data_IF_004570854449
#
_entry.id   IF_004570854449
#
_cell.length_a   1.000
_cell.length_b   1.000
_cell.length_c   1.000
_cell.angle_alpha   90.00
_cell.angle_beta   90.00
_cell.angle_gamma   90.00
#
_symmetry.space_group_name_H-M   'P 1'
#
loop_
_entity.id
_entity.type
_entity.pdbx_description
1 polymer ?
#
# COMPACT_ATOMS: atom_id res chain seq x y z
N UNK A 1 -67.41 -66.38 35.93
CA UNK A 1 -66.43 -66.35 35.73
C UNK A 1 -65.99 -65.43 34.52
N UNK A 2 -64.37 -64.40 34.51
CA UNK A 2 -64.11 -63.69 33.92
C UNK A 2 -64.33 -62.67 33.48
N UNK A 3 -64.07 -61.45 33.44
CA UNK A 3 -63.86 -59.73 32.49
C UNK A 3 -63.13 -59.96 31.56
N UNK A 4 -63.24 -59.12 30.83
CA UNK A 4 -62.44 -57.91 30.30
C UNK A 4 -62.59 -57.08 29.29
N UNK A 5 -62.00 -55.65 30.49
CA UNK A 5 -61.67 -54.50 29.92
C UNK A 5 -62.37 -53.75 28.80
N UNK A 6 -62.65 -52.74 29.20
CA UNK A 6 -63.38 -51.28 28.98
C UNK A 6 -62.04 -50.42 29.29
N UNK A 7 -61.04 -49.88 27.81
CA UNK A 7 -60.12 -49.17 28.15
C UNK A 7 -61.08 -47.23 28.17
N UNK A 8 -61.40 -46.70 29.49
CA UNK A 8 -61.41 -45.37 29.01
C UNK A 8 -60.00 -44.50 29.05
N UNK A 9 -60.01 -43.77 28.04
CA UNK A 9 -59.76 -42.95 27.52
C UNK A 9 -59.48 -41.49 28.66
N UNK A 10 -58.14 -41.21 29.20
CA UNK A 10 -58.00 -40.09 30.19
C UNK A 10 -57.75 -39.01 29.32
N UNK A 11 -57.92 -38.49 29.18
CA UNK A 11 -57.45 -36.84 28.59
C UNK A 11 -56.96 -35.90 29.97
N UNK A 12 -55.59 -36.12 29.68
CA UNK A 12 -54.69 -35.00 30.71
C UNK A 12 -54.41 -33.65 30.18
N UNK A 13 -55.50 -33.02 30.77
CA UNK A 13 -54.80 -31.43 30.13
C UNK A 13 -53.41 -30.91 30.89
N UNK A 14 -52.89 -30.78 30.37
CA UNK A 14 -51.23 -30.22 30.65
C UNK A 14 -51.63 -28.87 30.30
N UNK A 15 -51.88 -27.45 31.64
CA UNK A 15 -51.96 -26.42 31.01
C UNK A 15 -49.77 -26.15 30.56
N UNK A 16 -50.23 -25.31 29.39
CA UNK A 16 -48.81 -25.18 28.95
C UNK A 16 -48.58 -23.31 29.19
N UNK A 17 -47.78 -23.10 30.39
CA UNK A 17 -47.32 -22.29 30.18
C UNK A 17 -46.20 -21.95 29.59
N UNK A 18 -46.91 -20.54 28.52
CA UNK A 18 -46.06 -20.17 27.60
C UNK A 18 -45.51 -18.48 28.59
N UNK A 19 -44.45 -19.15 28.98
CA UNK A 19 -43.87 -17.54 29.41
C UNK A 19 -42.83 -17.10 28.67
N UNK A 20 -43.97 -15.26 27.96
CA UNK A 20 -43.36 -15.06 26.82
C UNK A 20 -42.08 -14.12 27.60
N UNK A 21 -40.51 -14.88 27.57
CA UNK A 21 -39.30 -13.75 27.91
C UNK A 21 -39.48 -12.97 26.76
N UNK A 22 -39.96 -11.51 27.02
CA UNK A 22 -39.34 -10.32 26.27
C UNK A 22 -38.16 -9.97 26.39
N UNK A 23 -37.27 -10.63 26.00
CA UNK A 23 -35.94 -10.25 25.93
C UNK A 23 -36.02 -8.66 24.92
N UNK A 24 -36.31 -6.96 26.31
CA UNK A 24 -35.68 -5.60 25.62
C UNK A 24 -34.02 -6.24 25.81
N UNK A 25 -33.66 -6.32 24.43
CA UNK A 25 -32.27 -6.07 24.07
C UNK A 25 -31.92 -4.17 24.22
N UNK A 26 -31.18 -4.29 25.94
CA UNK A 26 -30.95 -2.65 25.95
C UNK A 26 -29.73 -2.47 25.08
N UNK A 27 -30.51 -2.09 23.80
CA UNK A 27 -28.83 -1.43 22.72
C UNK A 27 -28.71 -0.30 23.49
N UNK A 28 -27.41 -0.27 23.85
CA UNK A 28 -27.11 1.16 24.46
C UNK A 28 -27.05 2.16 24.18
N UNK A 29 -27.60 3.20 23.94
CA UNK A 29 -28.54 4.55 23.43
C UNK A 29 -26.73 5.13 23.15
N UNK A 30 -25.99 4.58 23.08
CA UNK A 30 -24.29 5.23 22.58
C UNK A 30 -23.79 4.83 21.29
N UNK A 31 -24.16 3.63 21.32
CA UNK A 31 -23.86 2.57 19.80
C UNK A 31 -24.65 3.18 18.71
N UNK A 32 -26.27 3.61 19.03
CA UNK A 32 -27.16 4.27 18.42
C UNK A 32 -26.58 5.59 17.57
N UNK A 33 -26.01 6.48 18.63
CA UNK A 33 -25.68 7.64 17.83
C UNK A 33 -24.58 7.47 16.46
N UNK A 34 -23.00 6.29 16.98
CA UNK A 34 -22.22 5.60 16.03
C UNK A 34 -23.14 5.54 14.75
N UNK A 35 -24.12 4.20 14.92
CA UNK A 35 -24.94 3.49 13.98
C UNK A 35 -25.15 5.20 13.35
N UNK A 36 -26.36 5.86 13.78
CA UNK A 36 -27.36 7.28 13.19
C UNK A 36 -25.97 7.75 12.43
N UNK A 37 -24.65 7.90 12.43
CA UNK A 37 -23.61 8.67 11.58
C UNK A 37 -23.51 8.02 10.75
N UNK A 38 -23.13 6.95 10.74
CA UNK A 38 -22.75 5.97 9.58
C UNK A 38 -23.45 5.35 8.50
N UNK A 39 -25.31 5.84 9.25
CA UNK A 39 -26.00 5.23 8.47
C UNK A 39 -26.67 6.51 8.17
N UNK A 40 -26.10 7.49 8.08
CA UNK A 40 -26.63 8.94 7.56
C UNK A 40 -25.67 10.04 7.00
N UNK A 41 -26.10 11.03 6.32
CA UNK A 41 -25.73 12.11 5.69
C UNK A 41 -24.41 11.18 4.32
N UNK A 42 -23.23 12.35 4.51
CA UNK A 42 -22.02 12.03 3.40
C UNK A 42 -22.20 10.25 3.17
N UNK A 43 -22.88 9.24 4.09
CA UNK A 43 -22.58 7.81 4.06
C UNK A 43 -23.46 7.34 3.70
N UNK A 44 -25.05 8.20 3.62
CA UNK A 44 -26.26 7.49 3.42
C UNK A 44 -26.20 6.23 2.29
N UNK A 45 -25.73 5.97 1.65
CA UNK A 45 -26.07 5.61 0.16
C UNK A 45 -24.46 4.86 -0.49
N UNK A 46 -23.54 5.08 1.03
CA UNK A 46 -22.49 3.89 0.57
C UNK A 46 -21.96 2.72 0.94
N UNK A 47 -21.49 1.91 1.03
CA UNK A 47 -21.28 0.39 1.63
C UNK A 47 -20.05 0.86 2.69
N UNK A 48 -20.34 0.70 3.92
CA UNK A 48 -18.79 1.13 5.07
C UNK A 48 -19.21 -0.15 6.08
N UNK A 49 -17.70 0.01 6.65
CA UNK A 49 -17.50 -1.03 7.52
C UNK A 49 -16.64 -0.10 8.56
N UNK A 50 -16.75 -0.84 9.89
CA UNK A 50 -15.71 -0.31 10.85
C UNK A 50 -15.48 -1.72 12.45
N UNK A 51 -14.40 -1.62 12.24
CA UNK A 51 -14.02 -2.44 12.98
C UNK A 51 -13.14 -1.76 13.52
N UNK A 52 -13.21 -1.81 15.42
CA UNK A 52 -11.82 -0.77 16.26
C UNK A 52 -11.65 -2.21 17.41
N UNK A 53 -10.74 -1.96 17.68
CA UNK A 53 -9.97 -2.96 18.78
C UNK A 53 -9.47 -2.13 20.07
N UNK A 54 -9.13 -2.65 21.13
CA UNK A 54 -8.33 -2.24 22.07
C UNK A 54 -6.87 -3.11 21.74
N UNK A 55 -5.93 -1.94 21.56
CA UNK A 55 -4.70 -2.86 20.95
C UNK A 55 -3.98 -3.56 22.23
N UNK A 56 -4.33 -3.15 23.51
CA UNK A 56 -3.68 -4.57 24.37
C UNK A 56 -4.40 -5.89 24.95
N UNK A 57 -5.47 -5.17 24.88
CA UNK A 57 -6.59 -6.42 25.29
C UNK A 57 -7.46 -7.57 23.80
N UNK A 58 -6.66 -7.16 22.89
CA UNK A 58 -7.68 -7.34 21.82
C UNK A 58 -9.04 -7.18 21.88
N UNK A 59 -9.58 -7.06 22.77
CA UNK A 59 -11.45 -6.80 22.60
C UNK A 59 -12.12 -5.86 21.94
N UNK A 60 -12.97 -6.32 21.35
CA UNK A 60 -13.35 -5.92 20.12
C UNK A 60 -14.55 -4.21 20.94
N UNK A 61 -14.71 -3.42 20.42
CA UNK A 61 -15.12 -1.89 20.97
C UNK A 61 -16.32 -1.84 19.76
N UNK A 62 -16.05 -1.88 18.92
CA UNK A 62 -16.96 -1.80 17.51
C UNK A 62 -16.69 -2.53 16.59
N UNK A 63 -17.66 -3.25 15.90
CA UNK A 63 -17.50 -3.88 14.69
C UNK A 63 -18.95 -3.57 14.28
N UNK A 64 -19.09 -3.26 13.22
CA UNK A 64 -20.17 -3.33 11.85
C UNK A 64 -19.26 -3.37 10.51
N UNK A 65 -20.45 -4.31 9.58
CA UNK A 65 -19.86 -5.24 8.35
C UNK A 65 -18.19 -5.41 8.15
N UNK A 66 -17.54 -5.81 9.55
CA UNK A 66 -16.10 -6.25 9.81
C UNK A 66 -15.68 -7.78 8.75
N UNK A 67 -16.71 -8.27 8.70
CA UNK A 67 -16.51 -9.36 7.76
C UNK A 67 -16.46 -9.31 6.28
N UNK A 68 -17.43 -8.23 6.20
CA UNK A 68 -17.62 -8.09 4.30
C UNK A 68 -16.15 -7.72 3.70
N UNK A 69 -16.26 -8.09 2.56
CA UNK A 69 -15.02 -7.14 1.48
C UNK A 69 -15.20 -5.81 1.26
N UNK A 70 -14.27 -4.77 0.65
CA UNK A 70 -14.48 -3.68 0.49
C UNK A 70 -13.00 -3.86 -0.64
N UNK A 71 -12.97 -2.77 -1.62
CA UNK A 71 -11.70 -2.42 -2.87
C UNK A 71 -11.07 -1.65 -1.43
N UNK A 72 -9.62 -2.03 -0.96
CA UNK A 72 -9.00 -1.22 0.19
C UNK A 72 -8.29 0.12 -0.38
N UNK A 73 -8.31 0.23 -1.67
CA UNK A 73 -7.52 1.36 -2.47
C UNK A 73 -6.00 1.41 -2.08
N UNK A 74 -5.50 2.41 -1.29
CA UNK A 74 -3.84 2.74 -0.67
C UNK A 74 -3.71 1.67 0.91
N UNK A 75 -5.18 1.50 1.30
CA UNK A 75 -4.83 0.61 2.39
C UNK A 75 -3.99 -0.80 2.22
N UNK A 76 -4.04 -1.27 0.90
CA UNK A 76 -3.25 -2.30 0.77
C UNK A 76 -1.55 -2.17 0.97
N UNK A 77 -1.23 -1.04 1.12
CA UNK A 77 0.22 -0.29 1.41
C UNK A 77 0.66 -1.19 3.06
N UNK A 78 -0.69 -1.10 3.70
CA UNK A 78 -0.17 -1.86 5.33
C UNK A 78 0.10 -2.56 5.09
N UNK A 79 -0.27 -4.11 4.32
CA UNK A 79 0.04 -4.99 3.88
C UNK A 79 1.50 -4.93 3.36
N UNK A 80 1.67 -4.22 2.45
CA UNK A 80 3.19 -4.12 1.78
C UNK A 80 4.17 -3.96 2.70
N UNK A 81 3.60 -3.29 3.61
CA UNK A 81 4.07 -2.52 4.37
C UNK A 81 4.78 -3.93 5.74
N UNK A 82 3.85 -4.21 6.34
CA UNK A 82 3.97 -5.80 6.77
C UNK A 82 5.35 -6.69 6.67
N UNK A 83 4.66 -6.84 4.83
CA UNK A 83 5.31 -7.59 4.37
C UNK A 83 6.89 -7.48 3.58
N UNK A 84 6.93 -5.99 3.91
CA UNK A 84 8.60 -5.64 3.58
C UNK A 84 8.62 -5.86 5.12
N UNK A 85 8.73 -5.47 6.18
CA UNK A 85 8.99 -5.82 7.72
C UNK A 85 9.43 -7.01 7.99
N UNK A 86 8.86 -8.31 7.38
CA UNK A 86 8.83 -9.64 7.66
C UNK A 86 10.14 -10.09 6.32
N UNK A 87 9.67 -9.22 5.43
CA UNK A 87 11.14 -10.26 4.30
C UNK A 87 12.25 -9.14 3.87
N UNK A 88 12.15 -8.14 4.02
CA UNK A 88 13.40 -7.40 3.76
C UNK A 88 14.23 -6.78 5.31
N UNK A 89 15.98 -6.86 4.86
CA UNK A 89 16.58 -6.45 6.13
C UNK A 89 16.29 -4.93 6.28
N UNK A 90 17.51 -4.51 7.24
CA UNK A 90 17.45 -2.90 7.82
C UNK A 90 17.84 -2.31 6.73
N UNK A 91 18.63 -2.87 5.56
CA UNK A 91 19.17 -2.14 4.35
C UNK A 91 18.09 -2.77 3.18
N UNK A 92 17.86 -2.24 2.22
CA UNK A 92 17.34 -2.46 0.85
C UNK A 92 18.51 -3.73 0.44
N UNK A 93 18.01 -4.53 -0.60
CA UNK A 93 18.62 -5.37 -1.15
C UNK A 93 18.67 -4.60 -2.66
N UNK A 94 19.52 -3.73 -2.44
CA UNK A 94 19.86 -2.65 -3.66
C UNK A 94 20.11 -3.72 -5.14
N UNK A 95 20.58 -4.09 -5.11
CA UNK A 95 21.08 -5.55 -6.44
C UNK A 95 21.99 -6.42 -6.28
N UNK A 96 21.80 -7.78 -6.56
CA UNK A 96 22.63 -9.08 -6.41
C UNK A 96 23.91 -7.95 -7.83
N UNK A 97 25.11 -9.04 -7.35
CA UNK A 97 26.53 -9.09 -7.80
C UNK A 97 27.49 -9.96 -8.06
N UNK A 98 28.59 -9.77 -9.23
CA UNK A 98 29.11 -10.81 -8.66
C UNK A 98 30.48 -10.60 -9.79
N UNK A 99 31.83 -10.91 -9.26
CA UNK A 99 32.77 -10.12 -9.86
C UNK A 99 33.66 -11.68 -10.64
N UNK A 100 34.17 -11.21 -11.90
CA UNK A 100 34.86 -12.75 -12.17
C UNK A 100 35.68 -11.95 -13.59
N UNK A 101 37.05 -12.38 -13.47
CA UNK A 101 38.24 -12.00 -13.84
C UNK A 101 37.90 -9.65 -13.52
N UNK A 102 37.72 -8.90 -14.52
CA UNK A 102 37.67 -7.59 -14.70
C UNK A 102 35.80 -7.46 -15.00
N UNK A 103 35.36 -8.10 -14.60
CA UNK A 103 33.98 -7.87 -15.48
C UNK A 103 33.14 -8.10 -14.36
N UNK A 104 32.26 -6.75 -13.76
CA UNK A 104 30.88 -7.22 -12.75
C UNK A 104 29.97 -7.67 -13.46
N UNK A 105 29.24 -8.73 -12.95
CA UNK A 105 27.95 -8.84 -12.98
C UNK A 105 26.89 -7.92 -12.11
N UNK A 106 25.74 -7.85 -12.53
CA UNK A 106 24.93 -7.23 -12.18
C UNK A 106 23.42 -7.45 -12.43
N UNK A 107 22.47 -8.07 -11.78
CA UNK A 107 21.40 -8.09 -11.41
C UNK A 107 20.55 -7.33 -10.45
N UNK A 108 19.13 -6.75 -11.30
CA UNK A 108 18.61 -6.01 -10.61
C UNK A 108 17.50 -6.51 -9.38
N UNK A 109 17.36 -6.11 -8.01
CA UNK A 109 16.61 -6.85 -7.60
C UNK A 109 14.65 -6.17 -7.19
N UNK A 110 15.33 -5.05 -8.56
CA UNK A 110 13.33 -4.07 -7.95
C UNK A 110 13.29 -2.80 -7.56
N UNK A 111 14.64 -2.53 -7.02
CA UNK A 111 15.10 -1.49 -5.50
C UNK A 111 14.99 0.11 -5.98
N UNK A 112 13.76 0.45 -6.00
CA UNK A 112 13.44 2.02 -6.64
C UNK A 112 13.79 3.38 -6.39
N UNK A 113 15.27 3.41 -5.63
CA UNK A 113 15.73 4.63 -5.09
C UNK A 113 16.72 4.69 -5.78
N UNK A 114 17.18 4.11 -6.69
CA UNK A 114 18.64 4.95 -7.59
C UNK A 114 17.88 6.05 -8.51
N UNK A 115 18.90 6.90 -7.98
CA UNK A 115 18.55 8.41 -9.00
C UNK A 115 16.93 8.71 -8.68
N UNK A 116 16.51 8.53 -7.54
CA UNK A 116 14.79 9.03 -7.47
C UNK A 116 14.81 10.01 -7.16
N UNK A 117 13.65 10.88 -8.00
CA UNK A 117 13.92 12.29 -7.61
C UNK A 117 13.22 12.64 -6.08
N UNK A 118 12.95 11.90 -5.38
CA UNK A 118 13.10 11.93 -3.47
C UNK A 118 14.56 11.64 -3.16
N UNK A 119 14.54 9.99 -3.23
CA UNK A 119 16.00 9.35 -2.28
C UNK A 119 17.39 10.09 -2.73
N UNK A 120 17.27 9.97 -4.35
CA UNK A 120 19.21 10.33 -5.10
C UNK A 120 19.60 9.49 -4.82
N UNK A 121 19.34 8.45 -4.56
CA UNK A 121 20.18 7.41 -3.76
C UNK A 121 21.36 6.79 -5.54
N UNK A 122 22.57 7.23 -4.87
CA UNK A 122 23.89 6.52 -5.80
C UNK A 122 25.17 5.79 -5.10
N UNK A 123 24.53 5.27 -4.13
CA UNK A 123 25.03 4.26 -3.34
C UNK A 123 26.04 3.49 -3.86
N UNK A 124 25.16 2.55 -5.26
CA UNK A 124 25.35 1.86 -5.80
C UNK A 124 26.71 2.15 -7.06
N UNK A 125 26.67 3.10 -7.20
CA UNK A 125 27.74 4.04 -8.29
C UNK A 125 28.81 3.69 -7.76
N UNK A 126 29.66 3.59 -6.42
CA UNK A 126 30.89 3.45 -5.78
C UNK A 126 31.18 2.05 -6.13
N UNK A 127 30.18 0.99 -6.48
CA UNK A 127 30.83 -0.17 -6.80
C UNK A 127 31.17 0.05 -8.00
N UNK A 128 30.32 0.45 -9.23
CA UNK A 128 30.75 0.48 -10.53
C UNK A 128 31.74 1.22 -11.03
N UNK A 129 32.00 2.20 -10.38
CA UNK A 129 33.13 2.87 -10.70
C UNK A 129 34.46 2.30 -10.29
N UNK A 130 34.50 0.64 -9.34
CA UNK A 130 35.84 0.44 -9.17
C UNK A 130 35.57 -0.79 -10.31
N UNK A 131 34.90 -0.82 -11.21
CA UNK A 131 35.53 -1.86 -12.36
C UNK A 131 35.02 -1.23 -13.85
N UNK A 132 35.86 -1.62 -14.81
CA UNK A 132 35.98 -1.49 -16.22
C UNK A 132 34.95 -1.56 -16.66
N UNK A 133 34.71 -3.33 -16.93
CA UNK A 133 33.56 -3.54 -17.63
C UNK A 133 32.36 -4.27 -16.75
N UNK A 134 31.14 -3.96 -17.02
CA UNK A 134 29.77 -4.15 -16.23
C UNK A 134 28.98 -4.88 -17.44
N UNK A 135 28.48 -5.94 -17.21
CA UNK A 135 27.54 -6.83 -17.28
C UNK A 135 25.89 -6.86 -16.61
N UNK A 136 25.36 -6.32 -17.42
CA UNK A 136 24.03 -6.03 -16.57
C UNK A 136 22.69 -7.38 -16.93
N UNK A 137 22.17 -7.76 -16.21
CA UNK A 137 20.96 -9.00 -16.28
C UNK A 137 19.63 -8.44 -15.76
N UNK A 138 18.76 -8.35 -16.49
CA UNK A 138 17.49 -7.32 -16.43
C UNK A 138 16.73 -8.60 -16.54
N UNK A 139 16.48 -9.87 -16.78
CA UNK A 139 15.84 -10.40 -17.41
C UNK A 139 15.40 -11.72 -16.22
N UNK A 140 15.33 -11.52 -14.84
CA UNK A 140 15.25 -12.11 -13.56
C UNK A 140 13.64 -12.07 -13.33
N UNK A 141 12.80 -11.51 -14.10
CA UNK A 141 11.36 -11.29 -13.91
C UNK A 141 10.43 -11.73 -14.73
N UNK A 142 9.19 -12.16 -13.91
CA UNK A 142 8.13 -12.91 -14.71
C UNK A 142 7.03 -11.95 -14.61
N UNK A 143 7.24 -10.80 -14.36
CA UNK A 143 6.30 -9.67 -13.95
C UNK A 143 6.33 -9.00 -15.31
N UNK A 144 4.55 -8.47 -15.36
CA UNK A 144 4.14 -7.81 -16.09
C UNK A 144 4.79 -6.31 -15.62
N UNK A 145 4.71 -5.10 -16.75
CA UNK A 145 4.71 -3.68 -16.45
C UNK A 145 3.71 -3.07 -15.40
N UNK A 146 2.61 -3.26 -15.36
CA UNK A 146 1.21 -3.08 -14.98
C UNK A 146 0.89 -4.29 -13.87
N UNK A 147 0.27 -3.75 -13.15
CA UNK A 147 -0.83 -4.95 -12.33
C UNK A 147 -1.75 -5.02 -12.73
N UNK A 148 -2.54 -6.26 -12.25
CA UNK A 148 -3.43 -6.40 -12.62
C UNK A 148 -4.52 -5.55 -12.40
N UNK A 149 -5.44 -5.47 -13.35
CA UNK A 149 -6.53 -4.48 -13.03
C UNK A 149 -6.20 -2.72 -13.05
N UNK A 150 -5.10 -2.50 -13.02
CA UNK A 150 -4.57 -1.15 -13.42
C UNK A 150 -5.54 -0.49 -14.76
N UNK A 151 -5.90 0.64 -14.42
CA UNK A 151 -6.82 1.41 -15.85
C UNK A 151 -5.71 1.43 -16.60
N UNK A 152 -6.14 1.33 -18.27
CA UNK A 152 -5.25 1.83 -19.34
C UNK A 152 -5.09 3.27 -19.52
N UNK A 153 -6.02 3.54 -19.24
CA UNK A 153 -6.25 5.50 -19.49
C UNK A 153 -4.97 5.99 -18.45
N UNK A 154 -4.94 5.55 -17.42
CA UNK A 154 -3.88 6.09 -16.32
C UNK A 154 -2.15 5.98 -16.54
N UNK A 155 -1.71 5.70 -17.70
CA UNK A 155 -0.57 5.64 -18.62
C UNK A 155 0.29 6.67 -18.62
N UNK A 156 0.20 7.86 -18.61
CA UNK A 156 0.91 9.18 -18.11
C UNK A 156 0.73 10.07 -16.81
N UNK A 157 -0.13 9.50 -16.06
CA UNK A 157 -0.11 9.95 -14.88
C UNK A 157 0.88 9.23 -13.47
N UNK A 158 1.57 9.91 -12.70
CA UNK A 158 2.47 10.09 -12.06
C UNK A 158 2.42 9.12 -10.62
N UNK A 159 1.71 8.40 -10.91
CA UNK A 159 1.00 7.17 -9.99
C UNK A 159 0.98 5.73 -10.83
N UNK A 160 1.14 5.65 -12.13
CA UNK A 160 1.27 4.59 -12.77
C UNK A 160 2.71 4.32 -13.15
N UNK A 161 3.90 4.45 -12.42
CA UNK A 161 5.14 4.09 -13.74
C UNK A 161 5.01 2.43 -13.70
N UNK A 162 5.47 1.94 -14.57
CA UNK A 162 5.92 0.36 -15.58
C UNK A 162 6.99 -0.03 -13.98
N UNK A 163 6.72 -1.02 -13.61
CA UNK A 163 7.52 -2.28 -12.89
C UNK A 163 8.68 -2.51 -13.33
N UNK A 164 9.99 -2.35 -12.83
CA UNK A 164 10.61 -3.13 -13.84
C UNK A 164 12.05 -3.72 -12.68
N UNK A 165 12.92 -4.15 -13.00
CA UNK A 165 14.24 -4.87 -12.53
C UNK A 165 14.81 -4.23 -11.84
N UNK A 166 15.21 -3.12 -12.57
CA UNK A 166 16.48 -1.97 -11.98
C UNK A 166 15.51 -0.32 -12.32
N UNK A 167 14.89 -0.11 -11.51
CA UNK A 167 14.18 1.36 -11.91
C UNK A 167 15.70 2.29 -11.39
N UNK A 168 15.27 3.49 -12.20
CA UNK A 168 16.15 4.16 -12.54
C UNK A 168 15.30 5.93 -12.60
N UNK A 169 15.59 6.74 -11.76
CA UNK A 169 15.04 8.02 -11.47
C UNK A 169 13.85 7.87 -11.37
N UNK A 170 13.35 6.48 -10.53
CA UNK A 170 11.50 5.82 -10.24
C UNK A 170 10.72 5.70 -11.03
N UNK A 171 11.35 5.37 -12.52
CA UNK A 171 11.00 5.04 -13.87
C UNK A 171 10.07 6.86 -14.35
N UNK A 172 10.23 7.69 -13.86
CA UNK A 172 9.68 8.78 -14.26
C UNK A 172 10.33 9.93 -14.69
N UNK A 173 10.05 10.69 -15.61
CA UNK A 173 10.62 11.93 -16.41
C UNK A 173 10.05 12.94 -15.32
N UNK A 174 11.41 13.93 -15.07
CA UNK A 174 10.64 15.56 -14.63
C UNK A 174 10.73 16.28 -14.75
N UNK A 175 9.81 16.99 -15.02
CA UNK A 175 9.44 17.93 -16.15
C UNK A 175 8.96 19.63 -15.21
N UNK A 176 10.07 20.94 -15.54
CA UNK A 176 9.64 21.72 -15.12
C UNK A 176 9.39 22.94 -16.36
N UNK A 177 8.28 23.93 -16.37
CA UNK A 177 8.54 24.64 -17.35
C UNK A 177 8.41 26.33 -16.67
N UNK A 178 8.83 26.94 -15.32
CA UNK A 178 8.89 27.87 -14.41
C UNK A 178 10.33 28.68 -15.01
N UNK A 179 11.13 28.17 -15.13
CA UNK A 179 12.32 28.87 -15.54
C UNK A 179 12.86 28.96 -16.71
N UNK A 180 12.06 28.22 -17.90
CA UNK A 180 12.53 28.08 -18.84
C UNK A 180 12.64 26.23 -18.63
N UNK A 181 12.45 25.45 -19.82
CA UNK A 181 12.27 23.79 -19.79
C UNK A 181 13.22 23.12 -19.30
N UNK A 182 13.36 22.31 -17.99
CA UNK A 182 13.89 21.83 -17.52
C UNK A 182 13.37 20.10 -17.13
N UNK A 183 14.58 19.36 -17.25
CA UNK A 183 13.94 17.73 -17.88
C UNK A 183 15.03 17.08 -17.56
N UNK A 184 14.53 16.35 -16.68
CA UNK A 184 15.59 15.47 -15.76
C UNK A 184 14.74 13.64 -15.87
N UNK A 185 15.67 13.08 -16.34
CA UNK A 185 16.47 13.06 -16.98
C UNK A 185 17.26 13.65 -17.89
N UNK A 186 18.35 14.51 -18.21
CA UNK A 186 18.70 15.64 -19.16
C UNK A 186 18.71 14.76 -20.73
N UNK A 187 18.98 13.51 -21.09
CA UNK A 187 19.33 13.02 -22.25
C UNK A 187 17.96 12.73 -22.75
N UNK A 188 16.60 12.98 -22.08
CA UNK A 188 15.26 13.04 -22.16
C UNK A 188 14.67 14.00 -22.88
N UNK A 189 15.61 15.29 -22.94
CA UNK A 189 14.95 16.85 -23.31
C UNK A 189 14.55 16.69 -24.54
N UNK A 190 15.12 16.08 -25.53
CA UNK A 190 14.57 16.12 -26.99
C UNK A 190 13.08 15.38 -26.80
N UNK A 191 12.85 14.61 -26.11
CA UNK A 191 11.54 14.11 -26.24
C UNK A 191 10.21 14.62 -25.95
N UNK A 192 10.73 16.01 -24.92
CA UNK A 192 9.91 16.94 -24.53
C UNK A 192 9.46 18.04 -25.33
N UNK A 193 7.75 18.43 -25.58
CA UNK A 193 7.71 19.46 -26.45
C UNK A 193 6.74 20.37 -25.35
N UNK A 194 6.81 21.45 -25.49
CA UNK A 194 5.79 22.75 -24.51
C UNK A 194 4.91 22.92 -25.25
N UNK A 195 3.97 22.18 -25.53
CA UNK A 195 2.47 22.00 -25.89
C UNK A 195 1.05 22.35 -25.25
N UNK A 196 0.28 23.00 -25.27
CA UNK A 196 -0.84 22.57 -24.85
C UNK A 196 -2.10 21.11 -25.00
N UNK A 197 -1.59 19.87 -24.30
CA UNK A 197 -1.58 18.97 -24.82
C UNK A 197 -2.62 18.15 -23.21
N UNK A 198 -3.70 17.20 -23.48
CA UNK A 198 -4.47 16.70 -22.16
C UNK A 198 -3.44 15.88 -21.71
N UNK A 199 -2.92 15.33 -22.37
CA UNK A 199 -1.38 14.17 -22.09
C UNK A 199 -0.28 14.91 -21.61
N UNK A 200 0.27 14.15 -20.75
CA UNK A 200 1.73 13.96 -20.70
C UNK A 200 2.73 13.63 -21.15
N UNK A 201 2.09 12.14 -21.96
CA UNK A 201 3.10 11.32 -22.40
C UNK A 201 2.05 11.13 -23.66
N UNK A 202 2.52 10.52 -24.81
CA UNK A 202 2.32 9.63 -25.85
C UNK A 202 1.91 8.31 -25.04
N UNK A 203 0.83 7.41 -25.94
CA UNK A 203 0.54 6.30 -24.97
C UNK A 203 1.76 4.82 -25.25
N UNK A 204 1.83 5.10 -26.73
CA UNK A 204 3.03 4.19 -26.75
C UNK A 204 4.33 4.75 -27.16
N UNK A 205 4.69 5.73 -26.98
CA UNK A 205 6.04 6.28 -27.34
C UNK A 205 6.45 7.10 -25.95
N UNK A 206 8.18 7.61 -25.24
CA UNK A 206 8.57 8.33 -24.87
C UNK A 206 8.50 9.68 -25.53
N UNK A 207 7.11 10.32 -26.01
CA UNK A 207 7.35 11.96 -26.26
C UNK A 207 6.30 11.96 -24.96
N UNK A 208 7.07 13.54 -24.51
CA UNK A 208 6.50 14.35 -23.75
C UNK A 208 5.71 15.50 -23.63
N UNK A 209 4.43 15.79 -23.20
CA UNK A 209 4.20 17.52 -22.89
C UNK A 209 4.31 17.89 -22.08
N UNK A 210 4.86 19.48 -21.92
CA UNK A 210 4.04 19.94 -20.35
C UNK A 210 3.62 21.62 -21.38
N UNK A 211 2.69 21.82 -20.21
CA UNK A 211 1.70 22.64 -20.58
C UNK A 211 2.70 24.19 -20.85
N UNK A 212 2.43 25.24 -21.93
CA UNK A 212 3.26 26.32 -21.57
C UNK A 212 3.06 26.99 -20.22
N UNK A 213 1.57 27.17 -19.61
CA UNK A 213 1.85 28.00 -18.84
C UNK A 213 1.48 26.85 -17.09
N UNK A 214 1.99 25.72 -17.23
CA UNK A 214 2.61 24.82 -15.99
C UNK A 214 3.30 25.09 -15.04
N UNK A 215 2.76 25.37 -14.11
CA UNK A 215 3.30 25.94 -12.64
C UNK A 215 4.35 25.02 -11.95
N UNK A 216 3.82 23.72 -12.12
CA UNK A 216 3.93 22.83 -10.89
C UNK A 216 5.27 21.60 -12.04
N UNK A 217 6.31 20.96 -10.87
CA UNK A 217 7.15 20.54 -11.52
C UNK A 217 6.51 18.88 -12.17
N UNK A 218 6.03 18.29 -12.69
CA UNK A 218 5.60 17.13 -13.22
C UNK A 218 6.52 15.60 -13.31
N UNK A 219 6.06 15.02 -12.82
CA UNK A 219 6.78 13.48 -13.45
C UNK A 219 5.94 12.64 -13.80
N UNK A 220 6.05 12.27 -14.88
CA UNK A 220 5.56 11.58 -16.10
C UNK A 220 5.77 10.10 -16.23
N UNK A 221 5.68 9.15 -16.29
CA UNK A 221 5.98 7.68 -16.41
C UNK A 221 6.88 7.53 -17.52
N UNK A 222 7.83 6.70 -17.33
CA UNK A 222 8.74 6.06 -18.53
C UNK A 222 8.05 4.89 -19.08
N UNK A 223 7.77 4.68 -20.48
CA UNK A 223 8.28 3.21 -20.96
C UNK A 223 8.95 2.82 -21.06
N UNK A 224 9.28 2.09 -20.32
CA UNK A 224 10.96 1.35 -19.75
C UNK A 224 10.81 -0.07 -20.53
N UNK A 225 12.25 -0.06 -20.95
CA UNK A 225 12.68 -1.73 -21.34
C UNK A 225 14.59 -1.58 -21.49
N UNK A 226 14.92 -2.95 -21.55
CA UNK A 226 16.29 -2.73 -20.99
C UNK A 226 17.41 -2.37 -21.81
N UNK A 227 17.16 -1.90 -23.17
CA UNK A 227 17.97 -0.87 -23.58
C UNK A 227 17.74 0.69 -23.22
N UNK A 228 16.33 0.74 -22.41
CA UNK A 228 16.82 2.57 -21.65
C UNK A 228 17.58 2.30 -20.48
N UNK A 229 17.22 1.43 -20.27
CA UNK A 229 17.62 0.91 -18.00
C UNK A 229 19.13 1.25 -18.53
N UNK A 230 19.50 0.77 -19.78
CA UNK A 230 20.93 0.38 -20.07
C UNK A 230 21.78 1.78 -20.46
N UNK A 231 21.23 2.60 -21.09
CA UNK A 231 21.54 3.91 -21.73
C UNK A 231 21.25 4.65 -20.75
N UNK A 232 20.21 4.62 -20.00
CA UNK A 232 20.58 5.48 -18.63
C UNK A 232 21.62 5.66 -17.71
N UNK A 233 21.53 4.35 -17.47
CA UNK A 233 22.96 4.10 -16.53
C UNK A 233 24.46 4.06 -17.33
N UNK A 234 24.49 3.85 -18.32
CA UNK A 234 25.22 4.75 -19.45
C UNK A 234 25.77 6.22 -19.07
N UNK A 235 24.75 6.68 -19.69
CA UNK A 235 24.84 8.40 -19.15
C UNK A 235 25.36 8.63 -17.79
N UNK A 236 24.84 8.15 -16.61
CA UNK A 236 24.97 8.11 -15.58
C UNK A 236 26.45 7.86 -15.68
N UNK A 237 27.35 6.71 -15.74
CA UNK A 237 28.56 6.04 -15.56
C UNK A 237 29.28 6.69 -16.41
N UNK A 238 29.13 7.34 -17.40
CA UNK A 238 29.97 7.74 -18.78
C UNK A 238 30.92 6.78 -19.17
N UNK A 239 30.23 4.98 -19.33
CA UNK A 239 30.89 3.98 -19.70
C UNK A 239 29.87 3.13 -20.51
N UNK A 240 30.50 2.17 -21.03
CA UNK A 240 29.60 1.37 -21.97
C UNK A 240 29.30 0.38 -20.44
N UNK A 241 27.81 -0.34 -21.12
CA UNK A 241 27.38 -1.25 -20.39
C UNK A 241 26.89 -2.28 -21.08
N UNK A 242 27.41 -3.46 -21.43
CA UNK A 242 26.58 -5.01 -21.68
C UNK A 242 24.89 -5.73 -20.91
N UNK A 243 24.66 -5.76 -21.68
CA UNK A 243 23.44 -6.60 -21.55
C UNK A 243 23.61 -7.78 -21.80
N UNK A 244 23.04 -8.82 -20.78
CA UNK A 244 23.33 -10.16 -21.01
C UNK A 244 21.87 -11.30 -20.55
N UNK A 245 21.97 -12.37 -21.22
CA UNK A 245 20.76 -12.58 -21.24
C UNK A 245 20.51 -13.81 -20.16
N UNK A 246 21.71 -14.08 -19.50
CA UNK A 246 21.25 -14.96 -18.64
C UNK A 246 22.63 -14.72 -17.39
N UNK A 247 22.49 -14.76 -16.16
CA UNK A 247 23.75 -14.75 -15.06
C UNK A 247 24.36 -15.45 -15.35
N UNK A 248 25.64 -15.15 -15.02
CA UNK A 248 26.95 -16.63 -14.67
C UNK A 248 26.75 -17.27 -14.15
N UNK A 249 26.79 -18.55 -13.75
CA UNK A 249 26.80 -19.74 -12.55
C UNK A 249 27.68 -19.30 -11.41
N UNK A 250 27.79 -18.40 -10.52
CA UNK A 250 28.93 -18.05 -10.27
C UNK A 250 27.63 -17.41 -9.05
N UNK A 251 28.36 -17.63 -7.44
CA UNK A 251 27.37 -17.03 -6.53
C UNK A 251 27.88 -15.41 -6.58
N UNK A 252 26.10 -15.00 -6.11
CA UNK A 252 26.03 -13.65 -6.02
C UNK A 252 26.19 -13.53 -4.74
N UNK A 253 26.48 -11.69 -4.69
CA UNK A 253 26.59 -11.19 -3.38
C UNK A 253 25.48 -10.44 -3.57
N UNK A 254 25.02 -9.61 -2.39
CA UNK A 254 24.13 -9.11 -2.12
C UNK A 254 24.37 -7.22 -1.83
N UNK A 255 24.58 -6.32 -2.47
CA UNK A 255 24.67 -4.85 -2.49
C UNK A 255 23.65 -4.57 -1.79
N UNK A 256 23.94 -3.57 -0.60
CA UNK A 256 22.63 -2.93 0.20
C UNK A 256 22.61 -1.50 0.02
N UNK A 257 21.20 -1.57 -0.51
CA UNK A 257 21.16 0.59 -0.63
C UNK A 257 21.13 0.98 0.86
N UNK A 258 20.06 2.69 0.93
CA UNK A 258 19.51 3.17 1.76
C UNK A 258 18.64 1.98 3.09
N UNK A 259 18.44 2.90 4.06
CA UNK A 259 17.55 2.35 4.59
C UNK A 259 16.51 1.83 4.65
N UNK A 260 15.76 0.41 4.42
CA UNK A 260 14.31 0.07 4.32
C UNK A 260 13.29 1.24 4.53
N UNK A 261 13.69 1.95 6.02
CA UNK A 261 12.46 2.52 6.34
C UNK A 261 12.21 3.64 6.23
N UNK A 262 13.29 4.16 5.21
CA UNK A 262 13.19 5.62 3.85
C UNK A 262 12.06 5.04 3.25
N UNK A 263 11.94 4.20 2.29
CA UNK A 263 11.08 3.61 1.74
C UNK A 263 9.84 3.61 2.43
N UNK A 264 9.58 2.88 3.13
CA UNK A 264 8.64 2.81 3.65
C UNK A 264 7.49 4.23 4.27
N UNK A 265 8.39 4.99 4.45
CA UNK A 265 7.44 5.83 5.13
C UNK A 265 7.04 6.68 3.70
N UNK A 266 8.18 6.99 2.90
CA UNK A 266 8.02 7.73 1.48
C UNK A 266 6.72 7.05 0.76
N UNK A 267 6.61 5.80 0.58
CA UNK A 267 5.70 4.93 0.38
C UNK A 267 4.06 5.38 1.01
N UNK A 268 4.13 5.19 2.64
CA UNK A 268 2.75 5.44 3.50
C UNK A 268 2.70 6.91 3.43
N UNK A 269 3.40 8.07 3.36
CA UNK A 269 3.28 9.27 3.63
C UNK A 269 2.79 9.91 2.33
N UNK A 270 3.85 9.29 1.10
CA UNK A 270 3.27 10.07 -0.46
C UNK A 270 2.11 9.10 -0.66
N UNK A 271 2.10 7.85 -0.05
CA UNK A 271 0.72 7.32 -0.75
C UNK A 271 1.37 6.12 -1.74
N UNK A 272 2.93 6.35 -2.29
CA UNK A 272 3.48 6.20 -3.51
C UNK A 272 3.66 4.73 -4.04
N UNK A 273 2.76 4.44 -5.20
CA UNK A 273 2.42 3.31 -5.53
C UNK A 273 3.24 2.82 -5.82
N UNK A 274 4.29 3.43 -6.90
CA UNK A 274 5.99 2.93 -7.91
C UNK A 274 6.42 1.50 -6.66
N UNK A 275 6.63 2.60 -5.59
CA UNK A 275 7.00 2.04 -4.01
C UNK A 275 6.74 0.85 -3.65
N UNK A 276 5.32 0.57 -3.61
CA UNK A 276 4.39 -0.35 -3.07
C UNK A 276 4.70 -1.58 -3.86
N UNK A 277 4.88 -1.70 -5.17
CA UNK A 277 4.96 -2.23 -5.85
C UNK A 277 5.67 -2.93 -5.72
N UNK A 278 7.00 -2.32 -6.13
CA UNK A 278 8.37 -2.55 -6.18
C UNK A 278 9.11 -3.21 -4.71
N UNK A 279 8.54 -2.43 -3.34
CA UNK A 279 8.80 -3.59 -2.15
C UNK A 279 8.37 -5.19 -1.98
N UNK A 280 7.66 -5.43 -3.08
CA UNK A 280 6.99 -7.03 -3.18
C UNK A 280 7.96 -7.75 -4.18
N UNK A 281 8.52 -6.83 -4.55
CA UNK A 281 9.04 -7.72 -6.21
C UNK A 281 10.60 -7.52 -5.27
N UNK A 282 10.92 -6.51 -4.79
CA UNK A 282 12.59 -7.21 -3.37
C UNK A 282 12.19 -7.94 -3.01
N UNK A 283 10.74 -7.82 -2.35
CA UNK A 283 10.65 -8.85 -1.14
C UNK A 283 10.85 -10.37 -1.58
N UNK A 284 10.60 -10.58 -2.91
CA UNK A 284 10.33 -12.12 -3.57
C UNK A 284 12.06 -12.10 -3.81
N UNK A 285 13.26 -11.35 -3.95
CA UNK A 285 14.37 -11.56 -4.40
C UNK A 285 14.99 -12.02 -3.03
N UNK A 286 14.47 -12.07 -1.91
CA UNK A 286 14.84 -12.70 -0.75
C UNK A 286 14.40 -14.12 -0.59
N UNK A 287 13.44 -14.70 -1.29
CA UNK A 287 13.06 -15.81 -1.39
C UNK A 287 13.02 -16.57 -2.45
N UNK A 288 13.53 -16.03 -3.19
CA UNK A 288 13.94 -16.66 -4.99
C UNK A 288 14.76 -15.67 -5.83
N UNK A 289 15.60 -16.54 -6.98
CA UNK A 289 16.15 -15.94 -8.12
C UNK A 289 15.62 -15.14 -8.94
N UNK A 290 14.33 -15.13 -9.05
CA UNK A 290 13.13 -14.85 -10.16
C UNK A 290 12.18 -13.63 -9.06
N UNK A 291 12.23 -12.77 -9.39
CA UNK A 291 11.12 -11.43 -9.13
C UNK A 291 9.63 -11.98 -9.11
N UNK A 292 9.23 -11.43 -8.48
CA UNK A 292 7.50 -12.11 -8.32
C UNK A 292 7.24 -11.41 -7.44
N UNK A 293 6.12 -10.30 -7.68
CA UNK A 293 4.73 -9.81 -7.03
C UNK A 293 4.18 -10.96 -6.28
N UNK A 294 3.64 -12.18 -7.22
CA UNK A 294 2.60 -13.27 -6.51
C UNK A 294 3.47 -14.22 -5.60
N UNK A 295 4.91 -14.35 -5.61
CA UNK A 295 5.56 -15.04 -4.92
C UNK A 295 5.71 -14.09 -3.73
N UNK A 296 5.71 -12.84 -3.43
CA UNK A 296 6.14 -12.56 -2.04
C UNK A 296 4.20 -12.30 -1.40
N UNK A 297 3.25 -12.43 -2.17
CA UNK A 297 1.76 -12.20 -2.03
C UNK A 297 1.88 -14.33 -1.50
N UNK A 298 1.77 -14.52 -2.26
CA UNK A 298 1.48 -16.28 -1.70
C UNK A 298 2.72 -16.35 -0.63
N UNK A 299 3.77 -16.39 -0.08
CA UNK A 299 4.56 -16.64 1.07
C UNK A 299 3.73 -15.83 1.85
N UNK A 300 3.42 -15.18 1.73
CA UNK A 300 2.58 -14.37 3.51
C UNK A 300 1.30 -14.58 3.23
N UNK A 301 0.80 -15.18 2.31
CA UNK A 301 -0.65 -15.78 2.97
C UNK A 301 -0.83 -17.06 3.61
N UNK A 302 0.29 -17.80 3.42
CA UNK A 302 1.17 -19.23 3.57
C UNK A 302 1.27 -18.93 5.16
N UNK A 303 2.31 -18.38 5.41
CA UNK A 303 3.08 -18.49 6.55
C UNK A 303 2.60 -17.38 7.39
N UNK A 304 2.79 -16.01 7.27
CA UNK A 304 2.70 -15.06 8.20
C UNK A 304 1.25 -14.37 8.25
N UNK A 305 0.25 -14.49 7.46
CA UNK A 305 -1.45 -14.38 6.90
C UNK A 305 -1.66 -15.51 7.20
N UNK A 306 -1.82 -16.86 7.68
CA UNK A 306 -2.15 -17.79 7.51
C UNK A 306 -3.21 -18.12 8.34
N UNK A 307 -3.25 -16.90 9.06
CA UNK A 307 -3.95 -17.17 10.80
C UNK A 307 -5.47 -15.77 10.57
N UNK A 308 -5.09 -15.49 9.25
CA UNK A 308 -6.52 -14.40 8.66
C UNK A 308 -7.65 -14.98 9.32
N UNK A 309 -9.09 -14.41 9.40
CA UNK A 309 -10.00 -14.89 10.26
C UNK A 309 -10.52 -14.93 8.22
N UNK A 310 -10.83 -13.68 7.68
CA UNK A 310 -11.04 -13.90 6.36
C UNK A 310 -9.90 -13.33 5.36
N UNK A 311 -9.78 -14.31 4.30
CA UNK A 311 -7.96 -14.04 3.30
C UNK A 311 -8.53 -13.31 2.68
N UNK A 312 -7.86 -12.58 2.30
CA UNK A 312 -7.82 -11.34 1.08
C UNK A 312 -7.53 -11.97 -0.22
N UNK A 313 -8.33 -11.29 -1.29
CA UNK A 313 -7.94 -11.22 -2.47
C UNK A 313 -7.23 -10.31 -2.55
N UNK A 314 -5.37 -10.62 -3.16
CA UNK A 314 -4.72 -9.53 -2.76
C UNK A 314 -3.98 -9.72 -3.79
N UNK A 315 -4.24 -8.86 -5.00
CA UNK A 315 -3.15 -8.90 -6.26
C UNK A 315 -2.16 -8.10 -6.70
N UNK A 316 -1.69 -7.02 -6.38
CA UNK A 316 -1.01 -6.13 -6.40
C UNK A 316 -0.22 -5.34 -4.88
N UNK A 317 0.84 -4.53 -5.03
CA UNK A 317 1.31 -4.05 -3.86
C UNK A 317 0.86 -2.54 -3.51
N UNK A 318 -0.12 -1.52 -4.57
CA UNK A 318 -0.14 -0.18 -4.27
C UNK A 318 -2.05 -0.57 -3.36
N UNK A 319 -2.49 -1.03 -4.54
CA UNK A 319 -3.96 -0.96 -4.27
C UNK A 319 -4.82 0.12 -5.33
N UNK A 320 -3.51 0.38 -6.24
CA UNK A 320 -4.22 0.95 -7.73
C UNK A 320 -5.37 -0.33 -8.04
N UNK A 321 -4.96 -1.99 -8.08
CA UNK A 321 -5.72 -2.60 -8.19
C UNK A 321 -7.35 -2.93 -7.93
N UNK A 322 -8.57 -2.62 -8.86
CA UNK A 322 -9.92 -2.80 -8.11
C UNK A 322 -9.98 -4.24 -7.77
N UNK A 323 -9.21 -4.93 -7.93
CA UNK A 323 -9.54 -6.67 -7.95
C UNK A 323 -9.32 -7.12 -6.75
N UNK A 324 -8.30 -6.48 -5.78
CA UNK A 324 -8.13 -6.10 -4.16
C UNK A 324 -9.62 -6.19 -3.30
N UNK A 325 -9.56 -7.08 -2.70
CA UNK A 325 -10.74 -7.32 -1.90
C UNK A 325 -10.10 -7.69 -0.15
N UNK A 326 -10.28 -6.78 0.99
CA UNK A 326 -9.90 -6.81 2.03
C UNK A 326 -11.30 -6.74 2.92
N UNK A 327 -11.27 -6.73 4.16
CA UNK A 327 -12.52 -6.61 5.06
C UNK A 327 -12.17 -5.83 5.89
N UNK A 328 -12.58 -5.18 6.84
CA UNK A 328 -12.29 -4.50 8.21
C UNK A 328 -11.45 -5.21 9.20
N UNK A 329 -11.71 -6.13 9.54
CA UNK A 329 -11.25 -7.62 9.93
C UNK A 329 -9.98 -8.07 10.11
N UNK A 330 -9.89 -8.63 8.57
CA UNK A 330 -8.23 -8.71 8.22
C UNK A 330 -7.39 -7.66 8.26
N UNK A 331 -7.83 -6.38 7.61
CA UNK A 331 -7.04 -4.90 8.12
C UNK A 331 -6.42 -5.08 9.44
N UNK A 332 -7.24 -5.31 10.47
CA UNK A 332 -7.26 -4.77 11.81
C UNK A 332 -6.36 -5.93 12.40
N UNK A 333 -6.68 -7.30 12.13
CA UNK A 333 -5.82 -8.54 12.26
C UNK A 333 -4.17 -7.84 11.41
N UNK A 334 -4.05 -7.77 10.57
CA UNK A 334 -2.59 -7.55 9.93
C UNK A 334 -1.74 -6.19 10.81
N UNK A 335 -2.78 -5.22 11.34
CA UNK A 335 -2.39 -3.89 11.32
C UNK A 335 -2.12 -4.37 13.61
N UNK A 336 -2.70 -5.44 14.17
CA UNK A 336 -2.13 -6.13 15.52
C UNK A 336 -1.22 -6.54 15.73
N UNK A 337 -0.68 -7.55 13.92
CA UNK A 337 0.28 -8.42 13.82
C UNK A 337 1.79 -7.13 14.00
N UNK A 338 1.65 -5.92 13.29
CA UNK A 338 2.54 -4.86 12.82
C UNK A 338 2.76 -3.93 14.48
N UNK A 339 1.54 -3.90 15.51
CA UNK A 339 1.46 -3.21 16.66
C UNK A 339 2.59 -4.68 17.10
N UNK A 340 2.03 -5.53 17.43
CA UNK A 340 2.70 -6.68 18.21
C UNK A 340 4.35 -6.69 18.14
N UNK A 341 4.87 -6.61 16.55
CA UNK A 341 6.29 -6.61 16.02
C UNK A 341 6.57 -5.64 16.60
N UNK A 342 6.72 -4.60 16.00
CA UNK A 342 7.22 -3.42 15.98
C UNK A 342 7.16 -2.52 17.08
N UNK A 343 8.19 -2.01 17.35
CA UNK A 343 8.36 -1.17 18.73
C UNK A 343 7.88 0.26 18.14
N UNK A 344 6.94 1.27 19.08
CA UNK A 344 6.10 2.04 19.13
C UNK A 344 6.69 2.93 18.44
N UNK A 345 8.07 3.58 19.20
CA UNK A 345 8.81 4.46 18.41
C UNK A 345 9.49 4.39 17.55
N UNK A 346 9.35 3.15 16.76
CA UNK A 346 9.33 2.99 15.39
C UNK A 346 8.43 3.06 14.36
N UNK A 347 6.98 2.35 14.81
CA UNK A 347 5.86 2.13 13.80
C UNK A 347 5.04 3.39 14.23
N UNK A 348 4.85 4.38 14.82
CA UNK A 348 4.21 5.42 14.78
C UNK A 348 5.03 6.30 13.50
N UNK A 349 6.22 6.36 13.54
CA UNK A 349 7.36 7.46 12.84
C UNK A 349 7.18 6.54 11.24
N UNK A 350 6.82 5.75 10.72
CA UNK A 350 6.44 5.19 9.61
C UNK A 350 5.13 5.18 8.99
N UNK A 351 3.76 5.61 9.80
CA UNK A 351 2.73 6.01 9.58
C UNK A 351 2.54 7.27 9.31
N UNK A 352 1.81 8.11 8.19
CA UNK A 352 1.15 9.30 8.22
C UNK A 352 0.22 9.55 9.23
N UNK A 353 -0.06 10.89 9.75
CA UNK A 353 -0.49 11.58 11.27
C UNK A 353 -1.43 12.80 11.06
N UNK A 354 -2.29 12.63 11.78
CA UNK A 354 -3.15 13.14 11.68
C UNK A 354 -3.80 13.88 13.18
N UNK A 355 -3.94 15.18 13.51
CA UNK A 355 -4.51 15.77 14.40
C UNK A 355 -5.93 16.37 14.19
N UNK A 356 -6.15 17.05 14.71
CA UNK A 356 -7.82 18.04 14.44
C UNK A 356 -8.04 18.89 13.63
N UNK A 357 -6.86 19.38 12.33
CA UNK A 357 -6.73 19.91 11.39
C UNK A 357 -6.51 19.51 10.41
N UNK A 358 -6.27 17.94 10.51
CA UNK A 358 -5.82 17.58 8.67
C UNK A 358 -4.54 16.66 9.01
N UNK A 359 -3.86 16.18 7.75
CA UNK A 359 -2.91 15.74 7.88
C UNK A 359 -1.86 16.28 8.19
N UNK A 360 -0.80 15.98 8.97
CA UNK A 360 0.45 16.60 9.84
C UNK A 360 1.94 16.04 8.55
N UNK A 361 2.29 17.12 8.01
CA UNK A 361 3.42 17.23 6.83
C UNK A 361 4.85 16.57 7.91
N UNK A 362 4.93 17.46 9.32
CA UNK A 362 5.89 17.28 10.22
C UNK A 362 6.23 17.28 11.23
N UNK A 363 6.72 15.77 11.50
CA UNK A 363 6.74 15.03 12.99
C UNK A 363 6.93 16.07 14.15
N UNK A 364 7.69 17.22 14.35
CA UNK A 364 8.22 18.21 15.06
C UNK A 364 7.48 19.81 15.06
N UNK A 365 6.10 19.78 14.91
CA UNK A 365 5.05 20.91 14.66
C UNK A 365 5.10 21.19 16.48
N UNK A 366 5.63 21.97 16.85
CA UNK A 366 5.47 22.02 17.89
C UNK A 366 4.27 22.80 18.52
N UNK A 367 3.60 22.24 19.65
CA UNK A 367 2.07 22.37 19.82
C UNK A 367 1.07 21.56 19.25
N UNK A 368 1.66 20.58 18.37
CA UNK A 368 0.36 19.54 17.78
C UNK A 368 0.65 18.33 18.05
N UNK A 369 0.21 17.84 18.75
CA UNK A 369 -0.24 15.98 19.29
C UNK A 369 -1.25 15.26 18.24
N UNK A 370 -0.38 14.84 17.66
CA UNK A 370 -0.71 13.86 16.55
C UNK A 370 -1.84 12.56 17.70
N UNK A 371 -2.52 12.28 17.10
CA UNK A 371 -3.87 10.97 18.02
C UNK A 371 -4.48 9.97 17.00
N UNK A 372 -4.09 10.63 15.55
CA UNK A 372 -3.82 9.23 14.75
C UNK A 372 -3.17 9.21 13.71
N UNK A 373 -2.70 7.70 13.33
CA UNK A 373 -1.54 7.28 12.98
C UNK A 373 -2.12 5.96 11.99
N UNK A 374 -2.03 6.73 10.67
CA UNK A 374 -2.95 5.32 10.09
C UNK A 374 -2.49 5.59 8.19
N UNK A 375 -3.37 4.70 7.32
CA UNK A 375 -2.86 5.02 6.06
C UNK A 375 -4.39 5.13 5.45
N UNK A 376 -4.49 6.26 4.57
CA UNK A 376 -5.55 6.71 3.60
C UNK A 376 -5.65 5.57 2.40
N UNK A 377 -6.66 5.92 2.00
CA UNK A 377 -6.42 4.93 0.61
C UNK A 377 -7.88 5.64 -0.33
N UNK A 378 -8.04 6.36 -1.59
CA UNK A 378 -8.78 7.14 -2.06
C UNK A 378 -8.76 5.88 -3.83
N UNK A 379 -10.19 5.90 -4.42
CA UNK A 379 -10.16 5.78 -5.57
C UNK A 379 -10.97 6.36 -5.86
N UNK A 380 -11.65 6.52 -7.55
CA UNK A 380 -12.90 6.59 -7.57
C UNK A 380 -14.15 5.92 -6.95
N UNK A 381 -15.23 6.33 -6.21
CA UNK A 381 -16.29 6.08 -5.20
C UNK A 381 -15.57 4.78 -4.00
N UNK A 382 -14.19 5.47 -3.53
CA UNK A 382 -14.06 4.38 -2.47
C UNK A 382 -12.57 5.30 -1.68
N UNK A 383 -12.79 5.42 -0.07
CA UNK A 383 -11.92 6.47 0.69
C UNK A 383 -12.29 5.43 1.89
N UNK A 384 -10.96 5.01 2.22
CA UNK A 384 -10.06 3.86 3.30
C UNK A 384 -9.52 4.72 4.24
N UNK A 385 -9.76 4.84 5.50
CA UNK A 385 -8.55 4.72 6.57
C UNK A 385 -8.27 3.84 7.62
N UNK A 386 -7.62 3.22 8.03
CA UNK A 386 -6.32 2.23 8.85
C UNK A 386 -5.60 2.49 9.46
N UNK A 387 -5.20 2.28 10.55
CA UNK A 387 -4.25 2.03 11.63
C UNK A 387 -4.47 2.27 13.20
N UNK A 388 -4.08 3.21 13.30
CA UNK A 388 -3.94 3.78 15.32
C UNK A 388 -4.54 5.19 15.39
N UNK A 389 -5.64 5.15 16.85
CA UNK A 389 -5.99 5.97 17.30
C UNK A 389 -5.72 6.05 18.72
N UNK A 390 -5.04 7.27 19.35
CA UNK A 390 -4.89 7.39 20.39
C UNK A 390 -6.12 8.35 21.31
N UNK A 391 -6.90 7.60 22.11
CA UNK A 391 -7.88 7.52 22.77
C UNK A 391 -7.43 8.89 23.65
N UNK A 392 -8.76 9.44 24.50
CA UNK A 392 -8.52 10.66 25.44
C UNK A 392 -8.14 10.05 26.85
N UNK A 393 -8.14 8.83 27.01
CA UNK A 393 -7.41 7.73 28.05
C UNK A 393 -6.22 7.89 28.21
N UNK A 394 -5.50 8.08 27.01
CA UNK A 394 -4.68 7.72 26.50
C UNK A 394 -4.37 6.17 26.12
N UNK A 395 -5.24 4.91 25.56
CA UNK A 395 -5.46 4.24 25.28
C UNK A 395 -5.08 4.48 23.52
N UNK A 396 -4.40 2.92 23.17
CA UNK A 396 -4.14 2.81 21.76
C UNK A 396 -5.39 1.87 20.99
N UNK A 397 -5.95 2.62 20.44
CA UNK A 397 -6.85 1.26 19.21
C UNK A 397 -6.67 1.66 18.15
N UNK A 398 -6.98 -0.27 17.37
CA UNK A 398 -6.63 0.10 16.53
C UNK A 398 -7.63 -0.42 15.12
N UNK A 399 -7.77 0.32 13.95
CA UNK A 399 -9.45 0.61 13.71
C UNK A 399 -9.02 0.06 12.13
N UNK A 400 -10.30 0.16 11.15
CA UNK A 400 -10.10 -0.34 10.12
C UNK A 400 -11.49 0.40 9.58
N UNK A 401 -12.08 1.61 8.98
CA UNK A 401 -13.06 1.98 8.45
C UNK A 401 -12.52 2.13 6.66
N UNK A 402 -13.23 1.34 6.39
CA UNK A 402 -13.55 1.06 4.86
C UNK A 402 -14.89 1.64 3.81
N UNK A 403 -15.08 2.80 3.11
CA UNK A 403 -16.25 2.92 2.70
C UNK A 403 -15.66 3.17 1.19
N UNK A 404 -17.07 2.13 0.54
CA UNK A 404 -17.08 1.98 -1.25
C UNK A 404 -18.32 2.78 -1.74
N UNK A 405 -18.43 2.96 -2.89
CA UNK A 405 -19.41 3.31 -3.49
C UNK A 405 -20.44 4.34 -3.47
N UNK A 406 -19.50 5.11 -2.70
CA UNK A 406 -20.40 6.99 -2.46
C UNK A 406 -19.94 7.85 -3.86
N UNK A 407 -21.05 8.39 -3.71
CA UNK A 407 -21.43 9.18 -5.14
C UNK A 407 -21.04 10.67 -4.64
N UNK A 408 -20.75 11.19 -3.87
CA UNK A 408 -20.26 12.55 -3.29
C UNK A 408 -19.01 12.90 -2.92
N UNK A 409 -18.50 14.39 -3.04
CA UNK A 409 -16.96 14.54 -2.84
C UNK A 409 -16.56 13.87 -2.19
N UNK A 410 -15.05 13.31 -2.22
CA UNK A 410 -14.34 12.58 -0.79
C UNK A 410 -14.16 13.65 -0.12
N UNK A 411 -13.86 14.72 -0.41
CA UNK A 411 -13.30 15.91 1.06
C UNK A 411 -14.61 15.60 2.05
N UNK A 412 -16.71 15.31 1.73
CA UNK A 412 -17.13 15.45 2.44
C UNK A 412 -17.01 13.93 3.07
N UNK A 413 -16.72 12.89 2.71
CA UNK A 413 -16.83 11.39 3.06
C UNK A 413 -15.72 11.11 4.06
N UNK A 414 -14.10 11.90 4.15
CA UNK A 414 -13.39 12.33 4.88
C UNK A 414 -13.91 13.24 6.24
N UNK A 415 -14.39 14.41 6.13
CA UNK A 415 -14.88 14.79 7.14
C UNK A 415 -15.79 13.92 8.34
N UNK A 416 -16.44 12.88 7.68
CA UNK A 416 -17.76 12.26 8.05
C UNK A 416 -16.69 11.56 9.11
N UNK A 417 -15.50 10.95 8.86
CA UNK A 417 -14.89 9.66 8.82
C UNK A 417 -13.94 10.20 9.90
N UNK A 418 -13.32 11.51 10.32
CA UNK A 418 -12.69 12.03 10.92
C UNK A 418 -13.56 12.59 12.40
N UNK A 419 -15.18 13.13 11.59
CA UNK A 419 -15.72 13.01 12.56
C UNK A 419 -16.37 11.93 13.95
N UNK A 420 -16.90 10.79 13.11
CA UNK A 420 -16.66 9.13 13.56
C UNK A 420 -15.77 8.99 14.65
N UNK A 421 -14.13 8.71 13.89
CA UNK A 421 -12.90 8.49 15.00
C UNK A 421 -12.84 9.62 15.89
N UNK A 422 -13.67 10.87 16.03
CA UNK A 422 -12.62 12.04 17.09
C UNK A 422 -14.05 11.66 17.90
N UNK A 423 -15.31 10.82 17.88
CA UNK A 423 -16.45 10.34 18.46
C UNK A 423 -15.50 9.40 19.38
N UNK A 424 -14.96 8.20 18.65
CA UNK A 424 -14.35 7.00 19.35
C UNK A 424 -13.53 7.80 20.11
N UNK A 425 -12.73 8.46 19.54
CA UNK A 425 -11.45 8.56 20.89
C UNK A 425 -12.29 9.45 21.45
N UNK A 426 -13.09 10.32 22.02
CA UNK A 426 -13.33 10.95 23.07
C UNK A 426 -14.07 10.30 24.10
N UNK A 427 -14.77 8.88 23.69
CA UNK A 427 -15.04 7.94 24.28
C UNK A 427 -14.50 7.12 25.06
N UNK A 428 -13.56 6.47 24.76
CA UNK A 428 -12.13 5.98 25.20
C UNK A 428 -11.24 6.68 25.86
#
# INVERSE_FOLDING_TARGET
MYNPYNQRIKYFAVPVFIGFFLLFGCASPRLSKLDSRLNNGPLKNSFHGLVVIDSKTAETIYNTNGDRYFTPASNVKVVTLYTSLKLLPKNVPALKYAIQKDTLYVEGTGDPTWFHPYFKDSTAIALFKKHDHLALHLKNSIEDKFGPGWAWEDYDTYFSPQKNTLPLFGNVLTISNNNGLEVHPQFLSEMVSVKDESKKREEFTNQFYIKPLEQDTLQVPLITNDSLTKKLLEEILKKNVTLIDSFPSIQKEVFYGIASDSIYRQMLHESDNFLAEQLLMIGSSTLSDTLSTQKSISYMLENELSDLEHKPRWVDGSGLSRYNLFTPRSMVQILQKIYSEVPKERLFKLFPMWDSTGTIKKWEKEGVEPYIFAKSGSLGNNYNLSGYLKAKSGKILIFSLMNNHFTVPTSQIRAEIESVLNQIREKN
#
